data_IF_381734893219
#
_entry.id   IF_381734893219
#
_cell.length_a   1.000
_cell.length_b   1.000
_cell.length_c   1.000
_cell.angle_alpha   90.00
_cell.angle_beta   90.00
_cell.angle_gamma   90.00
#
_symmetry.space_group_name_H-M   'P 1'
#
loop_
_entity.id
_entity.type
_entity.pdbx_description
1 polymer ?
#
# COMPACT_ATOMS: atom_id res chain seq x y z
N UNK A 1 -8.13 30.23 29.82
CA UNK A 1 -7.21 30.36 28.62
C UNK A 1 -6.32 29.29 28.85
N UNK A 2 -6.23 28.27 28.29
CA UNK A 2 -5.06 27.41 27.93
C UNK A 2 -3.49 28.18 28.30
N UNK A 3 -2.54 27.80 28.60
CA UNK A 3 -1.14 28.49 28.76
C UNK A 3 -0.52 28.56 27.24
N UNK A 4 -0.14 29.42 26.48
CA UNK A 4 0.67 29.47 25.37
C UNK A 4 1.25 28.68 24.35
N UNK A 5 1.76 27.82 25.60
CA UNK A 5 2.69 26.45 24.72
C UNK A 5 1.71 25.30 25.07
N UNK A 6 0.75 25.38 25.96
CA UNK A 6 0.05 23.96 25.77
C UNK A 6 -0.86 23.92 24.43
N UNK A 7 -1.21 25.11 23.83
CA UNK A 7 -2.14 24.97 22.62
C UNK A 7 -1.07 25.17 21.26
N UNK A 8 0.53 25.20 21.69
CA UNK A 8 1.49 25.03 20.93
C UNK A 8 1.69 23.71 20.44
N UNK A 9 1.70 22.94 21.74
CA UNK A 9 1.94 21.32 22.02
C UNK A 9 0.77 20.73 21.55
N UNK A 10 -1.08 21.31 21.20
CA UNK A 10 -1.96 20.49 21.08
C UNK A 10 -1.85 20.60 19.84
N UNK A 11 -1.88 21.75 19.23
CA UNK A 11 -1.47 22.21 17.59
C UNK A 11 -0.53 21.13 16.83
N UNK A 12 0.64 21.04 17.62
CA UNK A 12 1.93 20.26 17.11
C UNK A 12 1.12 18.50 16.90
N UNK A 13 0.22 18.60 17.91
CA UNK A 13 -0.03 16.95 18.25
C UNK A 13 -1.36 16.76 16.83
N UNK A 14 -1.73 17.68 16.62
CA UNK A 14 -3.30 17.68 15.69
C UNK A 14 -2.57 18.19 14.62
N UNK A 15 -1.39 18.71 13.91
CA UNK A 15 -0.79 18.23 13.17
C UNK A 15 -0.19 17.29 12.63
N UNK A 16 0.56 16.46 13.63
CA UNK A 16 0.93 15.43 13.76
C UNK A 16 0.21 13.90 12.92
N UNK A 17 -1.51 14.31 13.54
CA UNK A 17 -2.48 13.15 13.12
C UNK A 17 -3.24 14.00 12.13
N UNK A 18 -3.31 14.94 11.67
CA UNK A 18 -3.47 14.95 9.83
C UNK A 18 -2.35 14.55 8.98
N UNK A 19 -1.32 14.86 9.45
CA UNK A 19 -0.18 14.19 8.40
C UNK A 19 -0.35 12.66 8.43
N UNK A 20 -0.64 11.84 9.66
CA UNK A 20 -0.80 10.77 9.65
C UNK A 20 -1.85 10.12 9.27
N UNK A 21 -2.94 11.18 8.93
CA UNK A 21 -4.23 10.58 8.59
C UNK A 21 -4.27 10.58 6.90
N UNK A 22 -3.95 11.61 6.31
CA UNK A 22 -3.26 11.95 4.84
C UNK A 22 -2.22 10.61 4.74
N UNK A 23 -1.29 10.24 5.13
CA UNK A 23 -0.35 9.20 4.61
C UNK A 23 -1.40 7.90 4.88
N UNK A 24 -2.46 7.59 5.67
CA UNK A 24 -3.00 6.80 5.70
C UNK A 24 -4.00 6.31 4.68
N UNK A 25 -4.25 7.80 4.30
CA UNK A 25 -5.21 7.69 2.86
C UNK A 25 -4.64 7.35 1.36
N UNK A 26 -3.31 8.01 1.22
CA UNK A 26 -2.30 7.88 0.18
C UNK A 26 -1.85 6.29 0.57
N UNK A 27 -1.97 5.62 1.47
CA UNK A 27 -1.20 4.18 1.61
C UNK A 27 -2.34 2.94 1.85
N UNK A 28 -3.70 3.31 1.60
CA UNK A 28 -4.74 2.81 1.00
C UNK A 28 -4.45 2.60 -0.03
N UNK A 29 -4.12 3.02 -0.73
CA UNK A 29 -3.45 3.19 -2.64
C UNK A 29 -2.11 1.90 -2.69
N UNK A 30 -2.21 0.93 -3.01
CA UNK A 30 -0.94 0.20 -3.55
C UNK A 30 -0.53 -0.61 -2.49
N UNK A 31 0.83 -1.57 -2.48
CA UNK A 31 1.40 -1.87 -1.70
C UNK A 31 2.30 -0.93 -0.90
N UNK A 32 1.90 -1.01 0.66
CA UNK A 32 2.50 -0.20 2.22
C UNK A 32 4.31 -0.35 1.84
N UNK A 33 4.90 1.03 1.47
CA UNK A 33 6.43 0.73 1.53
C UNK A 33 6.72 1.35 3.37
N UNK A 34 6.60 2.19 4.17
CA UNK A 34 6.61 2.39 5.10
C UNK A 34 5.34 2.72 5.98
N UNK A 35 5.27 2.42 7.13
CA UNK A 35 4.62 2.72 8.56
C UNK A 35 4.24 4.22 8.55
N UNK A 36 2.90 5.38 8.72
CA UNK A 36 2.97 6.51 8.91
C UNK A 36 3.53 7.01 10.00
N UNK A 37 3.62 6.12 11.32
CA UNK A 37 3.47 6.56 12.46
C UNK A 37 4.97 6.14 12.90
N UNK A 38 5.30 7.13 13.92
CA UNK A 38 6.78 7.11 14.92
C UNK A 38 7.98 7.06 13.98
N UNK A 39 8.42 7.49 12.84
CA UNK A 39 9.70 7.83 12.41
C UNK A 39 9.35 6.85 10.96
N UNK A 40 8.73 6.21 10.65
CA UNK A 40 8.77 5.32 8.97
C UNK A 40 9.28 3.92 9.46
N UNK A 41 7.85 3.32 10.44
CA UNK A 41 8.30 2.15 10.58
C UNK A 41 8.70 1.14 9.40
N UNK A 42 9.33 0.08 9.03
CA UNK A 42 9.98 -0.69 8.16
C UNK A 42 8.08 -1.65 8.05
N UNK A 43 7.35 -2.02 6.91
CA UNK A 43 6.85 -3.05 6.46
C UNK A 43 6.88 -4.00 6.59
N UNK A 44 6.39 -5.03 7.23
CA UNK A 44 6.58 -6.50 7.20
C UNK A 44 5.62 -7.07 6.96
N UNK A 45 5.90 -8.38 6.01
CA UNK A 45 4.69 -9.86 5.33
C UNK A 45 4.61 -10.38 6.54
N UNK A 46 3.33 -10.57 7.35
CA UNK A 46 2.80 -11.27 8.37
C UNK A 46 1.83 -11.84 7.94
N UNK A 47 1.78 -12.75 8.50
CA UNK A 47 1.10 -14.42 8.14
C UNK A 47 0.38 -14.84 9.71
N UNK A 48 -0.97 -14.32 9.61
CA UNK A 48 -1.71 -15.08 11.01
C UNK A 48 -1.01 -16.08 10.99
N UNK A 49 -1.20 -16.20 12.67
CA UNK A 49 -0.63 -18.11 12.93
C UNK A 49 -1.63 -18.26 13.69
N UNK A 50 -1.87 -17.77 14.99
CA UNK A 50 -3.34 -18.24 15.50
C UNK A 50 -4.60 -16.55 15.36
N UNK A 51 -5.64 -16.76 15.88
CA UNK A 51 -6.47 -15.79 16.46
C UNK A 51 -5.64 -14.74 17.48
N UNK A 52 -5.25 -13.65 17.77
CA UNK A 52 -4.31 -13.08 18.49
C UNK A 52 -5.29 -12.74 19.64
N UNK A 53 -7.11 -13.29 19.10
CA UNK A 53 -8.14 -12.82 20.08
C UNK A 53 -9.05 -13.81 20.04
N UNK A 54 -10.08 -14.43 20.88
CA UNK A 54 -11.11 -15.37 20.70
C UNK A 54 -12.01 -14.90 19.86
N UNK A 55 -12.48 -13.53 19.20
CA UNK A 55 -13.41 -13.05 18.70
C UNK A 55 -13.22 -12.59 17.32
N UNK A 56 -11.81 -12.46 17.16
CA UNK A 56 -10.75 -11.80 15.85
C UNK A 56 -10.75 -12.65 14.83
N UNK A 57 -11.66 -12.30 13.78
CA UNK A 57 -12.47 -13.31 12.46
C UNK A 57 -11.17 -12.31 11.79
N UNK A 58 -10.81 -11.52 11.77
CA UNK A 58 -9.64 -11.10 10.78
C UNK A 58 -8.14 -11.23 11.25
N UNK A 59 -7.97 -12.08 12.32
CA UNK A 59 -6.30 -13.23 12.71
C UNK A 59 -6.75 -14.39 12.31
N UNK A 60 -7.40 -14.73 11.59
CA UNK A 60 -7.60 -16.42 10.87
C UNK A 60 -7.01 -16.77 10.61
N UNK A 61 -5.83 -17.94 11.16
CA UNK A 61 -4.60 -18.72 10.60
C UNK A 61 -4.64 -18.21 9.29
N UNK A 62 -3.31 -18.12 8.35
CA UNK A 62 -3.08 -17.85 7.27
C UNK A 62 -3.25 -16.67 6.46
N UNK A 63 -4.00 -15.67 6.96
CA UNK A 63 -4.27 -14.50 6.40
C UNK A 63 -3.16 -13.59 5.92
N UNK A 64 -2.80 -12.60 5.33
CA UNK A 64 -1.68 -12.24 5.12
C UNK A 64 -2.09 -10.70 5.22
N UNK A 65 -0.59 -9.75 5.84
CA UNK A 65 -0.88 -8.56 6.52
C UNK A 65 0.44 -7.93 5.27
N UNK A 66 0.31 -6.67 5.39
CA UNK A 66 1.22 -5.95 5.94
C UNK A 66 1.01 -5.33 6.69
N UNK A 67 2.23 -5.41 7.36
CA UNK A 67 2.50 -4.83 8.97
C UNK A 67 3.67 -3.91 9.16
N UNK A 68 3.12 -3.00 10.57
CA UNK A 68 4.16 -2.52 10.64
C UNK A 68 5.28 -3.01 12.15
N UNK A 69 6.52 -2.90 11.80
CA UNK A 69 7.38 -3.92 12.43
C UNK A 69 7.01 -3.52 14.05
N UNK A 70 6.72 -2.43 14.12
CA UNK A 70 5.85 -1.72 15.90
C UNK A 70 4.38 -2.31 15.82
N UNK A 71 3.67 -2.80 15.63
CA UNK A 71 2.53 -2.95 15.31
C UNK A 71 2.30 -3.69 16.52
N UNK A 72 1.13 -2.86 17.39
CA UNK A 72 0.87 -2.53 18.85
C UNK A 72 -0.69 -2.84 18.82
N UNK A 73 -1.16 -2.98 18.04
CA UNK A 73 -2.98 -2.91 18.02
C UNK A 73 -3.30 -1.64 18.57
N UNK A 74 -2.58 -0.81 18.54
CA UNK A 74 -3.14 1.26 19.19
C UNK A 74 -3.30 1.72 18.53
N UNK A 75 -4.11 1.25 17.05
CA UNK A 75 -5.04 2.14 16.25
C UNK A 75 -3.88 3.16 15.85
N UNK A 76 -2.76 3.57 15.95
CA UNK A 76 -1.61 4.16 15.36
C UNK A 76 -0.87 3.52 14.19
N UNK A 77 -0.57 2.38 14.35
CA UNK A 77 0.31 1.31 13.75
C UNK A 77 -0.42 0.66 12.54
N UNK A 78 0.21 1.10 11.32
CA UNK A 78 -0.28 0.17 10.12
C UNK A 78 -0.23 -1.12 10.39
N UNK A 79 -1.70 -1.87 9.38
CA UNK A 79 -1.71 -3.59 9.51
C UNK A 79 -3.06 -3.21 8.51
N UNK A 80 -2.46 -3.71 7.39
CA UNK A 80 -3.13 -3.66 6.14
C UNK A 80 -3.69 -5.21 5.64
N UNK A 81 -4.93 -6.11 5.31
CA UNK A 81 -4.80 -7.34 4.44
C UNK A 81 -3.79 -6.60 3.40
N UNK A 82 -2.94 -8.72 3.19
CA UNK A 82 -2.84 -7.94 1.48
C UNK A 82 -3.70 -8.06 0.21
N UNK A 83 -4.51 -8.51 0.37
CA UNK A 83 -5.89 -8.26 -1.05
C UNK A 83 -5.64 -7.17 -1.17
N UNK A 84 -5.95 -5.95 -0.84
CA UNK A 84 -6.38 -4.94 -1.21
C UNK A 84 -5.12 -4.22 -2.48
N UNK A 85 -3.40 -4.00 -1.23
CA UNK A 85 -2.58 -4.05 -2.64
C UNK A 85 -2.21 -4.69 -3.21
N UNK A 86 -2.48 -6.32 -3.29
CA UNK A 86 -1.92 -6.92 -4.50
C UNK A 86 -2.96 -7.39 -5.54
N UNK A 87 -4.51 -6.66 -5.13
CA UNK A 87 -5.02 -6.58 -6.14
C UNK A 87 -5.00 -4.95 -7.01
N UNK A 88 -5.09 -4.44 -6.23
CA UNK A 88 -4.63 -2.85 -7.24
C UNK A 88 -3.19 -2.91 -8.34
N UNK A 89 -2.38 -3.62 -7.62
CA UNK A 89 -0.55 -3.83 -8.08
C UNK A 89 -0.87 -4.89 -9.50
N UNK A 90 -1.84 -6.02 -9.19
CA UNK A 90 -2.06 -6.88 -10.12
C UNK A 90 -3.06 -5.96 -11.59
N UNK A 91 -4.23 -5.29 -11.04
CA UNK A 91 -4.56 -4.51 -12.02
C UNK A 91 -3.52 -3.75 -12.91
N UNK A 92 -3.03 -2.83 -12.29
CA UNK A 92 -1.47 -1.91 -12.77
C UNK A 92 -1.34 -2.88 -13.64
N UNK A 93 -0.50 -4.01 -13.50
CA UNK A 93 0.67 -5.11 -14.00
C UNK A 93 -0.54 -5.33 -15.33
N UNK A 94 -1.69 -5.82 -14.83
CA UNK A 94 -2.77 -6.33 -16.23
C UNK A 94 -2.70 -4.94 -17.31
N UNK A 95 -3.10 -3.91 -17.03
CA UNK A 95 -3.09 -2.86 -17.44
C UNK A 95 -1.77 -2.42 -18.72
N UNK A 96 -0.94 -2.31 -18.02
CA UNK A 96 -0.08 -2.06 -18.90
C UNK A 96 1.06 -3.23 -19.57
N UNK A 97 0.91 -4.85 -19.53
CA UNK A 97 0.82 -5.84 -19.99
C UNK A 97 0.18 -5.55 -21.59
N UNK A 98 -1.48 -4.96 -21.49
CA UNK A 98 -2.01 -5.01 -22.43
C UNK A 98 -1.53 -3.96 -23.02
N UNK A 99 -1.39 -2.79 -22.94
CA UNK A 99 -0.40 -1.48 -23.70
C UNK A 99 0.57 -2.13 -24.61
N UNK A 100 1.93 -2.95 -23.37
CA UNK A 100 2.69 -3.35 -24.31
C UNK A 100 2.21 -4.75 -25.79
N UNK A 101 1.88 -4.83 -25.22
CA UNK A 101 1.11 -6.08 -26.22
C UNK A 101 0.59 -4.92 -27.74
N UNK A 102 0.00 -4.03 -27.46
CA UNK A 102 -0.72 -3.42 -28.38
C UNK A 102 0.43 -2.74 -29.05
N UNK A 103 1.86 -2.04 -28.93
CA UNK A 103 2.88 -1.78 -29.38
C UNK A 103 3.33 -2.86 -29.69
N UNK A 104 3.51 -3.76 -29.18
CA UNK A 104 3.99 -4.80 -29.87
C UNK A 104 3.64 -5.46 -31.11
N UNK A 105 2.51 -5.52 -31.30
CA UNK A 105 1.87 -5.50 -32.63
C UNK A 105 1.51 -4.45 -33.42
N UNK A 106 1.79 -2.93 -33.16
CA UNK A 106 1.66 -2.28 -34.16
C UNK A 106 3.27 -1.94 -34.74
N UNK A 107 4.31 -2.50 -33.87
CA UNK A 107 5.66 -2.50 -34.25
C UNK A 107 5.86 -3.95 -35.01
N UNK A 108 4.93 -4.92 -34.89
CA UNK A 108 5.33 -5.93 -35.93
C UNK A 108 4.21 -5.54 -36.99
N UNK A 109 3.49 -4.73 -37.02
CA UNK A 109 2.97 -4.69 -38.31
C UNK A 109 4.02 -3.58 -39.00
N UNK A 110 4.14 -2.50 -38.28
CA UNK A 110 5.42 -1.73 -38.91
C UNK A 110 6.16 -2.35 -39.78
N UNK A 111 6.71 -2.99 -38.92
CA UNK A 111 8.51 -4.28 -39.54
C UNK A 111 7.67 -4.61 -40.91
N UNK A 112 6.60 -5.68 -40.99
CA UNK A 112 5.97 -6.14 -41.94
C UNK A 112 6.03 -5.97 -43.00
N UNK A 113 5.44 -4.65 -42.66
CA UNK A 113 5.36 -3.58 -43.95
C UNK A 113 6.09 -2.56 -44.69
N UNK A 114 7.31 -2.40 -43.57
CA UNK A 114 8.80 -2.32 -44.15
C UNK A 114 9.77 -3.01 -44.87
N UNK A 115 9.26 -4.47 -44.95
CA UNK A 115 10.27 -5.82 -45.15
C UNK A 115 9.61 -6.57 -46.36
N UNK A 116 9.59 -5.48 -47.25
CA UNK A 116 8.55 -6.52 -48.57
C UNK A 116 9.82 -7.80 -48.68
N UNK A 117 9.26 -8.84 -48.09
CA UNK A 117 9.88 -9.62 -48.41
C UNK A 117 10.13 -10.19 -50.14
N UNK A 118 11.29 -9.58 -50.59
CA UNK A 118 11.90 -10.20 -51.96
C UNK A 118 11.33 -11.52 -52.03
N UNK A 119 11.11 -11.86 -53.35
CA UNK A 119 10.78 -12.73 -54.32
C UNK A 119 11.31 -14.02 -54.01
#
# INVERSE_FOLDING_TARGET
>A
MTHPYEENNQMKALKGYNDMLGFVADVECGIPTSCPYGGGGRIINEVSQDPKYQNDLETLPGKKYFTCINFENDGFHFRQPWVFGVQEEAEKLRNHVIEMAAEIAELKDKLTRSNPTHP
#
